data_IF_065887108592
#
_entry.id   IF_065887108592
#
_cell.length_a   1.000
_cell.length_b   1.000
_cell.length_c   1.000
_cell.angle_alpha   90.00
_cell.angle_beta   90.00
_cell.angle_gamma   90.00
#
_symmetry.space_group_name_H-M   'P 1'
#
loop_
_entity.id
_entity.type
_entity.pdbx_description
1 polymer ?
#
# COMPACT_ATOMS: atom_id res chain seq x y z
N UNK A 1 28.69 -32.03 -21.92
CA UNK A 1 29.11 -33.12 -21.40
C UNK A 1 29.67 -32.54 -19.93
N UNK A 2 29.51 -31.93 -18.95
CA UNK A 2 29.55 -31.78 -17.93
C UNK A 2 29.05 -30.97 -16.99
N UNK A 3 29.24 -31.75 -15.31
CA UNK A 3 28.14 -32.16 -14.20
C UNK A 3 27.79 -30.70 -13.82
N UNK A 4 26.65 -30.73 -13.48
CA UNK A 4 26.19 -29.84 -12.42
C UNK A 4 25.92 -30.63 -11.08
N UNK A 5 26.43 -30.11 -10.08
CA UNK A 5 26.67 -30.19 -8.38
C UNK A 5 24.98 -29.84 -7.75
N UNK A 6 24.93 -31.35 -7.62
CA UNK A 6 23.85 -31.25 -6.08
C UNK A 6 24.23 -30.47 -4.79
N UNK A 7 23.01 -29.76 -4.77
CA UNK A 7 23.45 -29.32 -3.12
C UNK A 7 21.73 -29.43 -2.29
N UNK A 8 22.17 -30.88 -1.90
CA UNK A 8 21.48 -31.03 -0.52
C UNK A 8 20.54 -31.18 0.34
N UNK A 9 19.35 -31.36 0.72
CA UNK A 9 18.36 -31.23 1.55
C UNK A 9 18.65 -30.63 2.83
N UNK A 10 17.93 -29.28 2.64
CA UNK A 10 17.90 -28.42 3.65
C UNK A 10 16.27 -29.43 4.66
N UNK A 11 16.56 -29.94 5.82
CA UNK A 11 15.74 -30.42 6.69
C UNK A 11 14.59 -29.45 6.96
N UNK A 12 13.43 -29.23 6.88
CA UNK A 12 12.27 -28.97 7.93
C UNK A 12 12.35 -29.03 8.98
N UNK A 13 12.58 -27.84 9.94
CA UNK A 13 12.87 -28.40 11.64
C UNK A 13 11.32 -27.69 11.68
N UNK A 14 10.31 -28.83 12.16
CA UNK A 14 8.61 -28.56 12.99
C UNK A 14 9.03 -27.75 13.48
N UNK A 15 8.39 -26.47 13.81
CA UNK A 15 7.94 -25.83 14.96
C UNK A 15 6.63 -26.61 15.24
N UNK A 16 6.90 -26.79 16.71
CA UNK A 16 5.92 -27.67 18.02
C UNK A 16 5.03 -26.64 18.33
N UNK A 17 3.71 -27.59 17.68
CA UNK A 17 2.11 -26.97 18.68
C UNK A 17 2.44 -27.35 19.76
N UNK A 18 1.77 -25.82 20.73
CA UNK A 18 1.25 -26.06 22.32
C UNK A 18 0.58 -26.95 22.48
N UNK A 19 0.59 -27.84 23.37
CA UNK A 19 0.04 -28.94 23.93
C UNK A 19 -1.22 -28.19 24.54
N UNK A 20 -2.39 -28.73 24.35
CA UNK A 20 -3.62 -28.59 24.99
C UNK A 20 -3.49 -28.98 26.19
N UNK A 21 -3.53 -28.78 27.29
CA UNK A 21 -4.08 -28.99 29.05
C UNK A 21 -5.14 -29.41 28.62
N UNK A 22 -5.09 -30.63 28.34
CA UNK A 22 -6.82 -31.91 29.48
C UNK A 22 -6.94 -31.49 31.06
N UNK A 23 -7.98 -30.62 31.37
CA UNK A 23 -8.05 -30.24 32.61
C UNK A 23 -8.96 -32.05 32.61
N UNK A 24 -8.72 -32.59 33.53
CA UNK A 24 -9.31 -34.06 34.46
C UNK A 24 -10.30 -33.46 35.24
N UNK A 25 -11.67 -34.10 35.17
CA UNK A 25 -12.98 -33.58 35.85
C UNK A 25 -13.03 -34.62 37.15
N UNK A 26 -13.01 -34.71 37.83
CA UNK A 26 -12.95 -35.89 39.16
C UNK A 26 -14.45 -36.91 39.28
N UNK A 27 -14.53 -37.63 39.22
CA UNK A 27 -15.57 -39.09 39.85
C UNK A 27 -15.44 -38.84 40.96
N UNK A 28 -16.98 -38.50 41.57
CA UNK A 28 -17.40 -39.06 42.50
C UNK A 28 -17.65 -40.25 43.50
N UNK A 29 -17.44 -40.46 44.06
CA UNK A 29 -17.29 -42.18 44.99
C UNK A 29 -18.65 -42.53 45.44
N UNK A 30 -19.20 -43.72 45.64
CA UNK A 30 -20.77 -43.68 45.82
C UNK A 30 -20.06 -43.63 47.81
N UNK A 31 -21.67 -43.42 48.29
CA UNK A 31 -21.54 -44.24 49.24
C UNK A 31 -22.68 -44.29 49.46
N UNK A 32 -23.03 -45.71 50.27
CA UNK A 32 -24.74 -46.10 50.49
C UNK A 32 -24.74 -45.67 51.99
N UNK A 33 -25.85 -45.36 52.15
CA UNK A 33 -26.27 -45.59 53.41
C UNK A 33 -28.19 -45.95 53.49
N UNK A 34 -28.75 -47.05 53.73
CA UNK A 34 -30.13 -47.15 54.09
C UNK A 34 -30.30 -46.43 55.37
N UNK A 35 -31.62 -45.94 55.29
CA UNK A 35 -32.87 -45.79 56.08
C UNK A 35 -34.42 -45.76 56.11
N UNK A 36 -34.84 -46.79 56.32
CA UNK A 36 -36.24 -46.71 55.78
C UNK A 36 -37.15 -45.88 56.92
N UNK A 37 -38.25 -45.27 56.43
CA UNK A 37 -38.86 -44.41 57.14
C UNK A 37 -40.38 -44.21 56.49
N UNK A 38 -41.67 -44.90 56.54
CA UNK A 38 -42.92 -44.08 56.40
C UNK A 38 -43.21 -43.10 55.30
N UNK A 39 -44.60 -43.50 54.92
CA UNK A 39 -45.50 -42.68 54.43
C UNK A 39 -45.39 -40.98 54.24
N UNK A 40 -46.14 -40.26 53.61
CA UNK A 40 -47.25 -40.33 52.88
C UNK A 40 -47.19 -40.02 51.52
N UNK A 41 -47.97 -41.07 50.23
CA UNK A 41 -48.28 -40.36 49.19
C UNK A 41 -48.63 -39.17 48.81
N UNK A 42 -47.16 -38.59 48.38
CA UNK A 42 -47.49 -36.98 47.99
C UNK A 42 -47.69 -37.21 46.41
N UNK A 43 -48.50 -36.41 45.65
CA UNK A 43 -48.89 -36.99 44.24
C UNK A 43 -47.48 -36.95 43.24
N UNK A 44 -47.61 -37.83 42.45
CA UNK A 44 -46.64 -38.07 41.48
C UNK A 44 -46.44 -36.87 41.23
N UNK A 45 -45.36 -36.30 40.76
CA UNK A 45 -44.38 -34.94 40.23
C UNK A 45 -44.23 -36.13 38.83
N UNK A 46 -44.66 -35.54 37.77
CA UNK A 46 -44.74 -36.16 36.56
C UNK A 46 -43.39 -35.81 36.20
N UNK A 47 -41.99 -36.92 36.35
CA UNK A 47 -41.04 -36.59 36.08
C UNK A 47 -41.06 -35.61 34.58
N UNK A 48 -40.31 -34.41 34.63
CA UNK A 48 -40.58 -33.47 33.09
C UNK A 48 -39.76 -34.21 32.08
N UNK A 49 -40.04 -34.59 31.19
CA UNK A 49 -40.11 -35.82 30.00
C UNK A 49 -38.95 -34.66 29.29
N UNK A 50 -37.90 -35.41 29.79
CA UNK A 50 -36.50 -34.87 28.60
C UNK A 50 -36.81 -34.57 27.49
N UNK A 51 -37.26 -33.37 26.93
CA UNK A 51 -37.20 -33.02 25.41
C UNK A 51 -36.01 -33.73 24.42
N UNK A 52 -36.29 -34.97 24.16
CA UNK A 52 -35.51 -35.54 23.38
C UNK A 52 -35.60 -34.54 21.86
N UNK A 53 -34.21 -33.61 22.12
CA UNK A 53 -33.90 -33.07 20.84
C UNK A 53 -33.86 -34.24 19.39
N UNK A 54 -34.35 -34.35 18.76
CA UNK A 54 -34.11 -34.62 17.16
C UNK A 54 -33.31 -34.58 16.31
N UNK A 55 -32.22 -35.29 15.53
CA UNK A 55 -31.23 -34.28 15.00
C UNK A 55 -31.45 -33.05 13.86
N UNK A 56 -32.95 -33.39 13.84
CA UNK A 56 -33.32 -31.94 12.61
C UNK A 56 -33.72 -31.14 13.50
N UNK A 57 -34.44 -30.98 14.85
CA UNK A 57 -34.55 -30.27 15.70
C UNK A 57 -33.18 -29.01 16.05
N UNK A 58 -32.10 -29.89 15.81
CA UNK A 58 -31.11 -29.48 16.21
C UNK A 58 -30.06 -28.90 14.89
N UNK A 59 -30.69 -29.24 14.01
CA UNK A 59 -30.03 -29.03 12.57
C UNK A 59 -31.00 -27.50 12.55
N UNK A 60 -31.98 -27.41 12.89
CA UNK A 60 -33.13 -26.32 12.06
C UNK A 60 -32.81 -25.44 13.10
N UNK A 61 -32.69 -25.53 14.60
CA UNK A 61 -31.97 -24.59 15.32
C UNK A 61 -30.95 -23.94 15.13
N UNK A 62 -29.65 -24.73 14.37
CA UNK A 62 -28.78 -24.02 14.15
C UNK A 62 -28.20 -23.17 12.78
N UNK A 63 -29.40 -23.54 12.17
CA UNK A 63 -29.65 -22.88 10.86
C UNK A 63 -30.38 -20.86 11.84
N UNK A 64 -31.13 -21.22 11.97
CA UNK A 64 -32.01 -20.18 12.36
C UNK A 64 -31.28 -19.05 13.27
N UNK A 65 -29.86 -19.89 14.19
CA UNK A 65 -28.82 -19.62 14.46
C UNK A 65 -27.92 -18.34 13.78
N UNK A 66 -27.47 -19.37 12.62
CA UNK A 66 -26.97 -18.86 11.75
C UNK A 66 -27.46 -18.03 11.15
N UNK A 67 -29.07 -17.98 10.41
CA UNK A 67 -29.81 -16.82 9.94
C UNK A 67 -29.38 -15.29 10.88
N UNK A 68 -30.13 -15.90 12.04
CA UNK A 68 -29.87 -14.57 12.90
C UNK A 68 -28.47 -13.80 13.30
N UNK A 69 -27.90 -14.68 13.35
CA UNK A 69 -26.35 -13.86 13.28
C UNK A 69 -25.93 -13.23 11.75
N UNK A 70 -26.19 -14.07 10.71
CA UNK A 70 -26.44 -12.82 9.41
C UNK A 70 -27.18 -11.58 9.35
N UNK A 71 -28.52 -11.46 9.77
CA UNK A 71 -29.42 -10.77 9.91
C UNK A 71 -28.69 -9.98 10.63
N UNK A 72 -28.42 -10.00 11.75
CA UNK A 72 -27.54 -9.14 12.85
C UNK A 72 -26.58 -8.33 12.62
N UNK A 73 -25.70 -9.18 11.98
CA UNK A 73 -24.31 -9.07 10.96
C UNK A 73 -24.95 -8.13 9.62
N UNK A 74 -25.45 -7.82 9.23
CA UNK A 74 -26.11 -7.57 8.21
C UNK A 74 -26.58 -6.08 8.31
N UNK A 75 -27.76 -5.80 9.27
CA UNK A 75 -28.10 -4.30 10.05
C UNK A 75 -26.76 -3.85 10.77
N UNK A 76 -26.05 -4.43 11.36
CA UNK A 76 -24.91 -3.86 11.84
C UNK A 76 -23.84 -3.22 11.21
N UNK A 77 -23.57 -3.72 9.90
CA UNK A 77 -22.47 -3.07 8.53
C UNK A 77 -23.79 -2.01 7.89
N UNK A 78 -25.21 -2.15 7.89
CA UNK A 78 -25.67 -0.73 7.13
C UNK A 78 -26.05 0.38 7.97
N UNK A 79 -26.00 0.09 9.47
CA UNK A 79 -26.22 1.13 10.39
C UNK A 79 -24.96 1.63 10.81
N UNK A 80 -23.56 1.47 10.22
CA UNK A 80 -22.41 1.83 10.22
C UNK A 80 -21.79 2.62 8.84
N UNK A 81 -22.66 2.43 7.81
CA UNK A 81 -22.41 3.03 6.69
C UNK A 81 -22.58 4.34 6.55
N UNK A 82 -21.86 5.03 6.57
CA UNK A 82 -21.18 6.57 6.27
C UNK A 82 -22.63 7.13 4.96
N UNK A 83 -23.67 8.04 5.66
CA UNK A 83 -24.32 8.08 4.21
C UNK A 83 -23.96 9.23 3.86
N UNK A 84 -24.39 9.50 2.09
CA UNK A 84 -23.72 10.39 1.16
C UNK A 84 -23.45 11.64 2.03
N UNK A 85 -25.07 12.00 2.84
CA UNK A 85 -24.80 13.37 3.48
C UNK A 85 -23.51 13.95 4.35
N UNK A 86 -22.96 12.66 4.87
CA UNK A 86 -22.03 13.33 5.72
C UNK A 86 -20.70 13.52 4.50
N UNK A 87 -20.59 12.62 3.61
CA UNK A 87 -19.20 12.71 2.66
C UNK A 87 -19.14 14.43 2.23
N UNK A 88 -20.59 14.75 1.63
CA UNK A 88 -20.81 16.30 1.46
C UNK A 88 -20.83 16.91 2.18
N UNK A 89 -20.85 17.01 2.85
CA UNK A 89 -20.25 17.77 4.55
C UNK A 89 -19.02 17.96 4.61
N UNK A 90 -18.21 16.81 5.03
CA UNK A 90 -16.72 16.82 4.87
C UNK A 90 -16.29 17.49 3.94
N UNK A 91 -16.62 16.97 2.77
CA UNK A 91 -16.07 17.43 1.60
C UNK A 91 -16.13 19.20 1.70
N UNK A 92 -17.24 19.57 1.95
CA UNK A 92 -17.26 21.13 2.40
C UNK A 92 -16.79 22.08 3.28
N UNK A 93 -16.57 21.24 3.92
CA UNK A 93 -15.83 21.30 5.41
C UNK A 93 -14.00 21.35 4.47
N UNK A 94 -13.87 20.65 3.64
CA UNK A 94 -12.14 20.78 3.62
C UNK A 94 -12.22 21.34 2.21
N UNK A 95 -12.88 21.67 1.37
CA UNK A 95 -12.72 22.34 0.76
C UNK A 95 -12.69 23.91 1.00
N UNK A 96 -12.53 24.90 2.16
CA UNK A 96 -12.28 25.54 3.02
C UNK A 96 -11.04 25.80 4.00
N UNK A 97 -10.73 24.47 4.32
CA UNK A 97 -9.70 24.67 5.17
C UNK A 97 -8.50 23.68 4.70
N UNK A 98 -8.47 23.09 3.31
CA UNK A 98 -7.34 22.20 2.76
C UNK A 98 -6.66 23.40 1.73
N UNK A 99 -5.28 23.68 1.88
CA UNK A 99 -4.57 24.33 1.21
C UNK A 99 -3.32 24.00 -0.21
N UNK A 100 -3.54 24.07 -1.97
CA UNK A 100 -2.54 23.62 -2.10
C UNK A 100 -1.70 22.77 -1.85
N UNK A 101 -0.55 22.57 -0.95
CA UNK A 101 0.29 21.64 -0.30
C UNK A 101 0.16 20.74 0.80
N UNK A 102 -1.41 20.97 1.34
CA UNK A 102 -2.03 20.29 2.33
C UNK A 102 -1.93 18.51 1.64
N UNK A 103 -1.52 17.97 2.48
CA UNK A 103 -2.17 16.15 2.18
C UNK A 103 -3.69 15.30 2.74
N UNK A 104 -4.36 14.79 1.74
CA UNK A 104 -5.53 14.34 2.39
C UNK A 104 -5.21 12.72 2.56
N UNK A 105 -5.08 12.14 3.61
CA UNK A 105 -5.43 10.45 3.82
C UNK A 105 -6.81 10.19 4.12
N UNK A 106 -7.26 9.00 3.98
CA UNK A 106 -8.54 8.56 4.19
C UNK A 106 -8.45 6.88 4.90
N UNK A 107 -9.04 6.78 6.07
CA UNK A 107 -9.11 5.90 7.07
C UNK A 107 -10.17 5.28 7.77
N UNK A 108 -10.86 3.77 7.56
CA UNK A 108 -9.40 2.91 6.87
C UNK A 108 -9.10 3.27 5.34
N UNK A 109 -8.14 2.63 4.73
CA UNK A 109 -7.54 3.15 3.53
C UNK A 109 -9.04 2.69 2.31
N UNK A 110 -9.57 1.56 2.47
CA UNK A 110 -10.51 0.83 1.84
C UNK A 110 -11.98 1.75 1.28
N UNK A 111 -11.57 3.10 1.96
CA UNK A 111 -12.71 4.07 1.95
C UNK A 111 -12.14 4.88 0.95
N UNK A 112 -11.10 4.96 0.74
CA UNK A 112 -10.66 5.94 -0.32
C UNK A 112 -10.93 6.42 -1.38
N UNK A 113 -11.94 5.18 -2.33
CA UNK A 113 -12.30 4.85 -3.73
C UNK A 113 -14.02 5.58 -3.38
N UNK A 114 -14.56 5.92 -2.04
CA UNK A 114 -16.16 6.38 -1.72
C UNK A 114 -15.49 8.13 -1.69
N UNK A 115 -14.47 8.18 -0.96
CA UNK A 115 -14.24 9.48 -0.38
C UNK A 115 -13.50 10.20 -1.87
N UNK A 116 -12.56 9.56 -2.52
CA UNK A 116 -12.13 10.38 -3.94
C UNK A 116 -13.37 10.71 -4.51
N UNK A 117 -14.55 10.26 -4.98
CA UNK A 117 -16.04 10.50 -5.86
C UNK A 117 -16.47 11.40 -4.79
N UNK A 118 -16.50 11.75 -3.56
CA UNK A 118 -17.62 12.93 -2.66
C UNK A 118 -16.37 14.40 -2.59
N UNK A 119 -14.74 13.70 -2.19
CA UNK A 119 -14.16 15.03 -2.61
C UNK A 119 -13.67 15.97 -3.66
N UNK A 120 -13.91 15.25 -4.96
CA UNK A 120 -13.55 15.72 -6.46
C UNK A 120 -12.82 16.16 -5.98
N UNK A 121 -12.88 17.69 -6.78
CA UNK A 121 -11.50 18.43 -7.21
C UNK A 121 -10.71 18.69 -5.81
N UNK A 122 -10.60 18.27 -4.63
CA UNK A 122 -10.11 18.36 -3.54
C UNK A 122 -8.82 16.94 -3.66
N UNK A 123 -8.74 15.84 -4.97
CA UNK A 123 -8.41 14.84 -4.93
C UNK A 123 -7.45 15.02 -6.01
N UNK A 124 -6.09 15.42 -6.03
CA UNK A 124 -5.22 16.18 -6.80
C UNK A 124 -4.29 14.88 -6.98
N UNK A 125 -3.92 14.20 -8.07
CA UNK A 125 -2.42 13.15 -8.39
C UNK A 125 -1.58 13.28 -7.04
N UNK A 126 -0.96 14.32 -6.17
CA UNK A 126 -0.15 14.40 -5.78
C UNK A 126 -0.94 13.69 -3.96
N UNK A 127 -1.74 14.21 -3.99
CA UNK A 127 -2.41 13.94 -2.69
C UNK A 127 -2.93 12.48 -2.47
N UNK A 128 -3.56 11.86 -4.13
CA UNK A 128 -3.76 10.31 -3.87
C UNK A 128 -2.60 9.43 -4.52
N UNK A 129 -1.42 9.96 -5.19
CA UNK A 129 -0.88 9.30 -5.27
C UNK A 129 0.42 8.88 -4.61
N UNK A 130 1.14 9.59 -3.70
CA UNK A 130 1.86 10.04 -2.65
C UNK A 130 2.78 8.42 -2.06
N UNK A 131 3.96 8.80 -1.97
CA UNK A 131 4.56 7.39 -1.94
C UNK A 131 4.84 7.56 0.02
N UNK A 132 4.89 8.63 0.48
CA UNK A 132 5.12 8.61 2.10
C UNK A 132 4.63 10.60 1.93
N UNK A 133 4.46 10.90 3.13
CA UNK A 133 3.93 12.29 3.86
C UNK A 133 5.20 13.46 3.51
N UNK A 134 6.03 13.20 2.88
CA UNK A 134 7.21 14.31 2.95
C UNK A 134 6.59 15.13 2.30
N UNK A 135 6.34 14.91 1.11
CA UNK A 135 5.78 15.96 0.42
C UNK A 135 5.16 17.39 0.83
N UNK A 136 4.14 16.85 1.89
CA UNK A 136 3.30 17.93 2.39
C UNK A 136 3.51 18.63 3.91
N UNK A 137 3.32 19.83 4.36
CA UNK A 137 3.35 20.50 5.31
C UNK A 137 2.28 20.00 6.49
N UNK A 138 1.14 19.67 6.26
CA UNK A 138 0.00 19.62 6.86
C UNK A 138 -1.03 18.15 6.24
N UNK A 139 -1.57 17.47 6.91
CA UNK A 139 -1.89 16.52 6.56
C UNK A 139 -3.45 16.32 7.12
N UNK A 140 -4.82 16.08 6.52
CA UNK A 140 -5.75 16.13 6.72
C UNK A 140 -6.35 14.58 6.85
N UNK A 141 -6.66 14.16 8.02
CA UNK A 141 -6.95 12.56 7.60
C UNK A 141 -8.91 12.84 7.95
N UNK A 142 -9.42 12.15 6.82
CA UNK A 142 -10.55 11.40 6.87
C UNK A 142 -11.40 10.63 7.56
N UNK A 143 -11.57 10.29 8.63
CA UNK A 143 -11.70 9.05 9.29
C UNK A 143 -13.27 8.74 9.24
N UNK A 144 -13.07 7.20 9.23
CA UNK A 144 -14.92 6.80 9.76
C UNK A 144 -14.80 5.29 10.72
N UNK A 145 -15.45 5.28 11.98
CA UNK A 145 -15.53 4.62 12.83
C UNK A 145 -14.35 4.32 13.63
N UNK A 146 -13.64 5.93 14.21
CA UNK A 146 -12.59 5.88 14.95
C UNK A 146 -11.15 5.51 14.41
N UNK A 147 -10.79 4.82 13.18
CA UNK A 147 -9.49 4.46 12.14
C UNK A 147 -8.97 5.32 12.54
N UNK A 148 -7.48 5.48 12.38
CA UNK A 148 -6.61 6.11 12.01
C UNK A 148 -6.21 5.25 10.94
N UNK A 149 -5.04 6.65 10.05
CA UNK A 149 -4.59 6.18 8.86
C UNK A 149 -3.17 5.45 9.65
N UNK A 150 -2.21 4.57 8.73
CA UNK A 150 -0.74 3.68 9.30
C UNK A 150 -0.03 4.95 9.51
N UNK A 151 0.03 5.79 8.07
CA UNK A 151 0.97 6.91 7.89
C UNK A 151 1.26 7.97 9.25
N UNK A 152 0.14 8.03 10.10
CA UNK A 152 0.02 9.16 11.07
C UNK A 152 0.44 8.49 12.13
N UNK A 153 0.36 7.03 12.48
CA UNK A 153 0.76 6.72 13.48
C UNK A 153 2.07 7.12 14.84
N UNK A 154 1.16 7.33 15.63
CA UNK A 154 2.36 8.28 16.89
C UNK A 154 2.12 9.96 16.44
N UNK A 155 1.68 10.43 15.82
CA UNK A 155 0.91 11.39 15.58
C UNK A 155 0.01 12.10 16.27
N UNK A 156 0.05 13.15 17.12
CA UNK A 156 -0.89 13.68 17.62
C UNK A 156 -1.62 14.67 16.77
N UNK A 157 -3.13 14.66 16.54
CA UNK A 157 -3.97 15.70 15.52
C UNK A 157 -3.76 17.00 16.20
N UNK A 158 -3.36 17.93 15.63
CA UNK A 158 -3.55 19.44 16.40
C UNK A 158 -4.84 20.02 16.11
N UNK A 159 -5.50 19.27 15.47
CA UNK A 159 -7.66 19.65 15.67
C UNK A 159 -7.85 18.63 15.26
N UNK A 160 -9.45 18.37 15.97
CA UNK A 160 -10.02 16.84 15.89
C UNK A 160 -11.63 17.64 15.48
N UNK A 161 -12.04 17.54 14.02
CA UNK A 161 -13.52 17.65 13.73
C UNK A 161 -14.13 16.87 13.39
N UNK A 162 -15.77 16.86 14.23
CA UNK A 162 -16.61 16.10 13.35
C UNK A 162 -17.43 16.62 12.84
N UNK A 163 -17.91 15.63 11.65
CA UNK A 163 -18.96 15.55 10.69
C UNK A 163 -19.72 14.67 10.37
N UNK A 164 -21.24 14.11 11.10
CA UNK A 164 -22.02 13.26 11.24
C UNK A 164 -20.97 12.10 11.67
N UNK A 165 -20.57 11.37 10.96
CA UNK A 165 -20.10 9.62 10.92
C UNK A 165 -18.66 9.72 10.43
N UNK A 166 -18.53 11.05 10.19
CA UNK A 166 -17.31 11.14 9.69
C UNK A 166 -15.91 12.33 10.36
N UNK A 167 -14.82 11.51 10.75
CA UNK A 167 -13.88 12.66 11.74
C UNK A 167 -12.96 13.06 10.81
N UNK A 168 -12.69 14.34 11.13
CA UNK A 168 -11.44 15.08 10.45
C UNK A 168 -10.33 15.38 11.31
N UNK A 169 -9.35 15.08 11.02
CA UNK A 169 -8.06 15.48 12.00
C UNK A 169 -6.93 15.83 11.00
N UNK A 170 -6.09 16.94 11.94
CA UNK A 170 -5.23 18.07 11.68
C UNK A 170 -3.93 17.61 12.01
N UNK A 171 -2.87 17.34 10.67
CA UNK A 171 -1.78 17.09 11.68
C UNK A 171 -0.77 17.67 11.08
N UNK A 172 -0.23 19.06 12.07
CA UNK A 172 0.97 19.49 11.19
C UNK A 172 2.70 18.28 11.48
N UNK A 173 2.97 18.45 9.91
CA UNK A 173 4.26 18.06 9.63
C UNK A 173 5.44 18.82 9.81
N UNK A 174 5.17 20.48 9.75
CA UNK A 174 6.05 20.96 9.20
C UNK A 174 6.80 21.08 8.57
N UNK A 175 8.19 21.88 8.04
CA UNK A 175 8.34 22.20 6.72
C UNK A 175 8.32 20.97 5.82
N UNK A 176 8.29 21.20 4.51
CA UNK A 176 8.37 19.77 3.66
C UNK A 176 10.09 19.78 3.50
N UNK A 177 10.80 18.86 3.48
CA UNK A 177 12.13 18.74 3.20
C UNK A 177 12.30 18.59 2.29
N UNK A 178 11.04 17.90 0.99
CA UNK A 178 11.46 17.73 -0.14
C UNK A 178 12.04 19.25 -1.20
N UNK A 179 13.48 18.86 -1.86
CA UNK A 179 13.74 20.06 -2.58
C UNK A 179 13.40 20.14 -3.96
N UNK A 180 13.23 18.84 -4.28
CA UNK A 180 12.76 18.57 -5.62
C UNK A 180 12.25 17.28 -6.19
N UNK A 181 11.12 17.19 -6.93
CA UNK A 181 10.10 16.13 -6.94
C UNK A 181 10.55 15.51 -8.63
N UNK A 182 11.49 14.67 -8.40
CA UNK A 182 11.66 14.29 -9.96
C UNK A 182 10.56 13.75 -10.61
N UNK A 183 9.61 13.11 -10.16
CA UNK A 183 8.49 12.41 -10.67
C UNK A 183 7.75 13.30 -11.34
N UNK A 184 7.37 14.82 -10.28
CA UNK A 184 6.69 16.02 -10.70
C UNK A 184 7.13 16.55 -12.15
N UNK A 185 8.66 16.78 -11.92
CA UNK A 185 9.37 16.98 -13.01
C UNK A 185 10.22 16.18 -14.35
N UNK A 186 9.10 15.20 -14.36
CA UNK A 186 9.83 14.32 -15.63
C UNK A 186 9.60 14.37 -16.92
N UNK A 187 9.14 15.61 -17.16
CA UNK A 187 9.26 16.00 -18.55
C UNK A 187 10.39 16.80 -18.77
N UNK A 188 11.11 17.40 -17.51
CA UNK A 188 13.00 17.91 -17.91
C UNK A 188 13.68 17.06 -18.05
N UNK A 189 13.61 15.43 -17.81
CA UNK A 189 14.64 14.64 -17.94
C UNK A 189 14.78 14.28 -19.95
N UNK A 190 15.80 13.81 -19.66
CA UNK A 190 16.30 13.13 -20.99
C UNK A 190 16.25 11.36 -20.54
N UNK A 191 15.54 11.07 -21.76
CA UNK A 191 15.41 9.09 -21.56
C UNK A 191 16.10 8.26 -22.86
N UNK A 192 16.64 7.21 -22.37
CA UNK A 192 17.79 7.00 -23.62
C UNK A 192 17.07 5.36 -23.14
N UNK A 193 17.72 4.79 -24.14
CA UNK A 193 17.44 3.27 -24.35
C UNK A 193 18.59 2.58 -24.42
N UNK A 194 19.49 1.91 -23.54
CA UNK A 194 20.38 1.51 -23.48
C UNK A 194 21.03 0.22 -23.77
N UNK A 195 21.98 -0.04 -25.37
CA UNK A 195 22.30 -1.91 -25.37
C UNK A 195 23.57 -1.74 -25.36
N UNK A 196 24.19 -2.59 -24.66
CA UNK A 196 25.55 -2.17 -24.15
C UNK A 196 25.98 -1.38 -24.04
N UNK A 197 27.12 -0.60 -24.89
CA UNK A 197 27.17 0.80 -24.72
C UNK A 197 26.61 1.85 -25.63
N UNK A 198 25.87 1.35 -26.50
CA UNK A 198 24.70 2.40 -27.55
C UNK A 198 24.02 2.36 -26.76
N UNK A 199 23.79 4.05 -26.56
CA UNK A 199 22.72 4.65 -26.41
C UNK A 199 21.66 5.28 -27.13
N UNK A 200 19.94 4.79 -27.19
CA UNK A 200 19.44 5.80 -28.24
C UNK A 200 18.50 6.33 -27.90
N UNK A 201 17.89 7.41 -27.78
CA UNK A 201 17.41 8.98 -27.28
C UNK A 201 16.10 8.06 -27.62
N UNK A 202 15.10 8.09 -26.90
CA UNK A 202 13.42 8.10 -26.70
C UNK A 202 13.12 9.77 -26.86
N UNK A 203 11.64 9.70 -27.73
CA UNK A 203 11.62 11.15 -28.22
C UNK A 203 10.69 11.33 -27.36
N UNK A 204 10.53 12.60 -26.52
CA UNK A 204 9.19 13.09 -26.30
C UNK A 204 8.40 13.46 -27.01
N UNK A 205 7.33 12.63 -26.87
CA UNK A 205 5.70 13.21 -27.60
C UNK A 205 4.58 13.66 -26.46
N UNK A 206 3.70 14.39 -27.66
CA UNK A 206 2.26 14.83 -26.35
C UNK A 206 1.33 13.82 -27.54
N UNK A 207 0.68 13.03 -27.00
CA UNK A 207 -0.40 12.33 -28.29
C UNK A 207 -1.57 12.20 -27.41
N UNK A 208 -2.47 11.43 -27.32
CA UNK A 208 -4.12 10.74 -26.68
C UNK A 208 -3.49 10.55 -25.66
N UNK A 209 -4.49 10.19 -24.50
CA UNK A 209 -4.12 9.25 -23.14
C UNK A 209 -4.60 7.91 -23.91
N UNK A 210 -3.83 6.74 -23.54
CA UNK A 210 -4.10 5.34 -24.12
C UNK A 210 -4.93 4.80 -22.74
N UNK A 211 -4.62 3.52 -23.60
CA UNK A 211 -5.85 2.42 -22.31
C UNK A 211 -5.01 2.20 -21.16
N UNK A 212 -5.29 1.91 -20.15
CA UNK A 212 -4.97 1.09 -18.74
C UNK A 212 -5.44 1.29 -17.73
N UNK A 213 -5.89 0.94 -16.43
CA UNK A 213 -6.01 0.73 -15.27
C UNK A 213 -6.39 -0.41 -14.97
N UNK A 214 -7.44 -0.78 -13.96
CA UNK A 214 -7.21 -2.50 -13.71
C UNK A 214 -7.22 -3.14 -14.45
N UNK A 215 -7.22 -4.27 -14.82
CA UNK A 215 -6.43 -5.34 -15.57
C UNK A 215 -6.05 -4.87 -17.15
N UNK A 216 -5.64 -3.83 -17.11
CA UNK A 216 -4.96 -3.25 -18.23
C UNK A 216 -3.78 -2.53 -18.40
N UNK A 217 -3.10 -2.64 -17.45
CA UNK A 217 -1.76 -2.31 -17.33
C UNK A 217 -2.23 -0.59 -16.68
N UNK A 218 -0.50 -0.17 -16.57
CA UNK A 218 -1.07 1.48 -16.46
C UNK A 218 -1.56 1.66 -17.78
N UNK A 219 -1.99 3.14 -17.04
CA UNK A 219 -2.81 4.53 -17.97
C UNK A 219 -1.67 5.19 -18.78
N UNK A 220 -1.34 4.78 -20.34
CA UNK A 220 -0.36 5.67 -20.93
C UNK A 220 -0.76 6.35 -21.21
N UNK A 221 0.15 7.98 -20.24
CA UNK A 221 -0.21 9.27 -20.25
C UNK A 221 0.12 9.98 -21.73
N UNK A 222 -0.74 11.10 -21.94
CA UNK A 222 -0.29 11.91 -23.05
C UNK A 222 0.58 12.54 -23.47
N UNK A 223 1.58 13.06 -22.12
CA UNK A 223 3.10 13.42 -22.45
C UNK A 223 3.86 11.97 -21.63
N UNK A 224 4.80 11.64 -22.80
CA UNK A 224 5.95 10.75 -22.64
C UNK A 224 6.82 10.81 -23.54
N UNK A 225 7.88 9.75 -23.05
CA UNK A 225 9.07 9.82 -23.86
C UNK A 225 8.94 8.36 -25.03
N UNK A 226 8.37 8.49 -26.27
CA UNK A 226 8.48 6.36 -26.65
C UNK A 226 10.01 6.49 -27.21
N UNK A 227 10.18 5.35 -26.56
CA UNK A 227 11.72 4.85 -27.27
C UNK A 227 12.28 4.05 -28.19
N UNK A 228 10.78 3.34 -28.73
CA UNK A 228 10.65 2.60 -29.82
C UNK A 228 9.13 2.60 -30.53
N UNK A 229 8.72 2.98 -31.37
CA UNK A 229 7.44 3.33 -32.27
C UNK A 229 7.05 2.36 -32.79
N UNK A 230 7.81 0.72 -33.12
CA UNK A 230 7.02 -0.51 -33.46
C UNK A 230 6.32 -1.23 -32.02
N UNK A 231 6.85 -0.64 -30.91
CA UNK A 231 6.68 -1.30 -29.60
C UNK A 231 6.33 -0.18 -28.79
N UNK A 232 4.47 0.40 -29.21
CA UNK A 232 4.16 1.38 -28.26
C UNK A 232 4.06 1.32 -26.87
N UNK A 233 4.21 0.19 -26.31
CA UNK A 233 4.26 -0.04 -25.02
C UNK A 233 5.27 0.12 -24.16
N UNK A 234 6.96 0.11 -25.36
CA UNK A 234 7.95 0.73 -24.35
C UNK A 234 7.79 2.03 -24.90
N UNK A 235 7.55 3.36 -24.00
CA UNK A 235 7.75 4.33 -23.71
C UNK A 235 8.21 4.98 -21.72
N UNK A 236 8.49 5.88 -21.11
CA UNK A 236 8.45 6.10 -20.19
C UNK A 236 7.66 7.27 -19.75
N UNK A 237 7.16 7.68 -19.04
CA UNK A 237 5.81 8.52 -19.32
C UNK A 237 5.15 8.70 -17.16
N UNK A 238 5.03 10.01 -16.96
CA UNK A 238 4.15 9.57 -15.25
C UNK A 238 3.37 9.34 -15.48
N UNK A 239 2.46 8.81 -14.73
CA UNK A 239 1.28 7.65 -14.49
C UNK A 239 1.15 7.51 -12.87
N UNK A 240 -0.45 6.81 -12.81
CA UNK A 240 -0.85 6.27 -11.47
C UNK A 240 -0.74 4.83 -12.08
N UNK A 241 -0.22 4.27 -10.84
CA UNK A 241 -0.14 2.68 -11.10
C UNK A 241 -0.60 2.38 -9.39
N UNK A 242 -1.45 0.78 -9.81
CA UNK A 242 -1.59 0.56 -8.10
C UNK A 242 -0.68 -0.24 -7.86
N UNK A 243 0.07 -0.67 -6.17
CA UNK A 243 1.12 -1.35 -5.84
C UNK A 243 -0.05 -2.50 -5.46
N UNK A 244 0.51 -3.46 -4.65
CA UNK A 244 0.55 -4.76 -4.09
C UNK A 244 -0.66 -5.11 -3.37
N UNK A 245 -1.31 -3.46 -2.64
CA UNK A 245 -2.15 -3.42 -1.48
C UNK A 245 -3.13 -2.65 -2.19
N UNK A 246 -3.61 -2.25 -3.64
CA UNK A 246 -3.89 -1.37 -4.41
C UNK A 246 -4.30 -0.26 -3.82
N UNK A 247 -2.73 0.25 -3.38
CA UNK A 247 -2.79 1.87 -3.21
C UNK A 247 -2.40 2.72 -4.88
N UNK A 248 -3.26 3.55 -5.19
CA UNK A 248 -2.79 4.20 -5.98
C UNK A 248 -1.02 5.00 -5.92
N UNK A 249 -0.26 4.80 -6.72
CA UNK A 249 0.61 5.54 -6.45
C UNK A 249 1.30 6.58 -7.73
N UNK A 250 1.61 7.80 -7.92
CA UNK A 250 1.92 8.82 -8.85
C UNK A 250 3.39 8.12 -8.45
N UNK A 251 3.78 8.02 -10.28
CA UNK A 251 5.06 7.32 -10.57
C UNK A 251 5.54 7.24 -12.16
N UNK A 252 6.68 7.41 -11.86
CA UNK A 252 7.25 6.98 -13.51
C UNK A 252 7.21 6.21 -13.76
N UNK A 253 6.35 5.51 -15.29
CA UNK A 253 6.51 4.03 -15.55
C UNK A 253 7.89 3.89 -16.54
N UNK A 254 8.72 3.31 -16.36
CA UNK A 254 9.50 2.65 -17.12
C UNK A 254 9.68 1.26 -16.96
N UNK A 255 9.25 0.74 -18.04
CA UNK A 255 9.17 -0.96 -18.25
C UNK A 255 11.03 -1.08 -19.29
N UNK A 256 11.55 -2.14 -18.24
CA UNK A 256 12.77 -2.53 -19.11
C UNK A 256 12.06 -3.22 -20.58
N UNK A 257 13.17 -2.84 -21.58
CA UNK A 257 12.89 -3.17 -22.97
C UNK A 257 12.67 -4.57 -23.37
N UNK A 258 13.92 -5.05 -23.30
CA UNK A 258 14.77 -6.68 -23.63
C UNK A 258 15.90 -6.85 -22.58
N UNK A 259 15.93 -8.34 -22.53
CA UNK A 259 17.35 -8.74 -21.53
C UNK A 259 18.56 -8.12 -22.23
N UNK A 260 19.33 -7.38 -21.24
CA UNK A 260 20.51 -6.75 -21.67
C UNK A 260 20.62 -6.01 -22.00
N UNK A 261 19.52 -4.88 -22.07
CA UNK A 261 18.61 -3.86 -22.25
C UNK A 261 18.90 -2.85 -21.35
N UNK A 262 18.80 -1.57 -20.71
CA UNK A 262 18.79 -0.54 -19.59
C UNK A 262 17.64 0.94 -19.93
N UNK A 263 16.85 0.71 -19.39
CA UNK A 263 16.19 2.33 -19.63
C UNK A 263 16.67 3.43 -19.00
N UNK A 264 17.20 4.39 -19.33
CA UNK A 264 17.45 5.47 -18.39
C UNK A 264 17.07 6.39 -18.12
N UNK A 265 16.33 7.35 -17.50
CA UNK A 265 16.30 8.11 -17.10
C UNK A 265 17.36 9.59 -16.49
N UNK A 266 17.34 10.41 -17.22
CA UNK A 266 18.60 11.43 -16.57
C UNK A 266 17.92 12.64 -16.87
N UNK A 267 18.38 13.61 -15.54
CA UNK A 267 17.90 14.63 -14.82
C UNK A 267 19.35 15.65 -14.94
N UNK A 268 19.26 16.82 -15.34
CA UNK A 268 20.48 17.54 -15.13
C UNK A 268 20.02 18.93 -13.89
N UNK A 269 21.20 19.21 -13.80
CA UNK A 269 20.67 21.01 -13.00
C UNK A 269 19.98 20.41 -11.24
N UNK A 270 19.92 19.17 -11.13
CA UNK A 270 19.13 18.68 -9.73
C UNK A 270 19.57 19.45 -8.77
N UNK A 271 18.78 19.76 -8.00
CA UNK A 271 19.59 20.70 -6.31
C UNK A 271 19.58 19.49 -5.68
N UNK A 272 20.69 18.98 -5.62
CA UNK A 272 21.08 17.36 -4.73
C UNK A 272 20.68 17.29 -2.82
N UNK A 273 20.81 18.38 -2.64
CA UNK A 273 20.22 18.34 -1.07
C UNK A 273 20.99 17.52 -0.49
N UNK A 274 20.55 16.41 1.20
CA UNK A 274 20.91 15.52 1.70
C UNK A 274 21.00 14.15 1.21
N UNK A 275 19.73 13.98 0.33
CA UNK A 275 19.68 12.68 -0.16
C UNK A 275 18.59 12.75 -1.36
N UNK A 276 18.47 11.35 -2.06
CA UNK A 276 17.56 11.50 -2.69
C UNK A 276 16.56 10.09 -1.71
N UNK A 277 15.23 10.02 -2.16
CA UNK A 277 14.28 9.08 -1.84
C UNK A 277 14.03 8.51 -2.72
N UNK A 278 14.12 7.30 -2.72
CA UNK A 278 12.85 6.62 -4.29
C UNK A 278 12.07 5.41 -3.50
N UNK A 279 11.30 5.24 -4.12
CA UNK A 279 10.56 4.16 -4.32
C UNK A 279 9.71 3.44 -5.43
N UNK A 280 9.72 2.25 -5.42
CA UNK A 280 9.58 1.70 -6.93
C UNK A 280 8.52 0.34 -6.53
N UNK A 281 8.61 -0.28 -7.54
CA UNK A 281 7.47 -1.23 -7.51
C UNK A 281 6.65 -1.62 -8.67
N UNK A 282 5.46 -2.70 -8.68
CA UNK A 282 5.05 -3.13 -10.06
C UNK A 282 3.91 -3.18 -10.10
N UNK A 283 3.44 -2.95 -11.31
CA UNK A 283 1.67 -3.22 -11.44
C UNK A 283 1.24 -4.79 -10.37
N UNK A 284 0.19 -4.23 -9.85
CA UNK A 284 -0.42 -5.00 -8.72
C UNK A 284 -0.58 -6.88 -9.17
N UNK A 285 -1.08 -7.17 -10.85
CA UNK A 285 -1.22 -8.08 -11.09
C UNK A 285 -0.14 -8.59 -11.45
N UNK A 286 1.01 -8.46 -11.93
CA UNK A 286 2.29 -8.57 -12.53
C UNK A 286 2.82 -9.11 -11.00
N UNK A 287 2.67 -8.20 -9.71
CA UNK A 287 3.68 -8.71 -8.23
C UNK A 287 2.85 -9.81 -7.83
N UNK A 288 1.58 -9.58 -7.52
CA UNK A 288 0.34 -10.47 -6.90
C UNK A 288 0.40 -12.06 -7.22
N UNK A 289 1.49 -12.81 -8.85
CA UNK A 289 1.54 -13.87 -9.28
C UNK A 289 2.71 -14.51 -8.60
N UNK A 290 3.79 -13.66 -8.54
CA UNK A 290 5.38 -13.79 -8.49
C UNK A 290 5.67 -15.23 -9.34
N UNK A 291 5.47 -14.94 -10.95
CA UNK A 291 5.84 -15.62 -11.79
C UNK A 291 7.02 -15.49 -12.18
N UNK A 292 7.73 -14.21 -12.45
CA UNK A 292 8.40 -13.64 -13.33
C UNK A 292 9.90 -13.32 -12.30
N UNK A 293 11.10 -12.95 -13.05
CA UNK A 293 12.28 -12.42 -12.50
C UNK A 293 12.52 -11.62 -11.78
N UNK A 294 13.65 -11.25 -11.19
CA UNK A 294 13.86 -9.83 -10.54
C UNK A 294 13.85 -8.40 -11.38
N UNK A 295 13.28 -7.22 -10.82
CA UNK A 295 13.91 -6.19 -12.08
C UNK A 295 15.50 -5.58 -10.94
N UNK A 296 16.45 -4.68 -11.40
CA UNK A 296 16.98 -4.16 -11.12
C UNK A 296 17.30 -2.50 -11.25
N UNK A 297 16.76 -1.63 -10.34
CA UNK A 297 16.99 -0.32 -9.96
C UNK A 297 18.00 0.33 -9.91
N UNK A 298 18.77 1.40 -10.33
CA UNK A 298 19.86 2.10 -9.88
C UNK A 298 20.32 3.09 -10.17
N UNK A 299 20.46 4.34 -9.11
CA UNK A 299 20.61 5.34 -8.99
C UNK A 299 22.14 5.97 -9.21
N UNK A 300 22.06 6.90 -9.94
CA UNK A 300 23.51 7.58 -10.07
C UNK A 300 23.09 8.72 -9.68
N UNK A 301 24.59 9.25 -8.62
CA UNK A 301 24.54 10.69 -8.53
C UNK A 301 26.00 11.47 -9.43
N UNK A 302 25.93 12.20 -10.28
CA UNK A 302 27.11 12.70 -11.23
C UNK A 302 27.87 11.28 -11.68
N UNK A 303 27.28 10.75 -12.29
CA UNK A 303 27.98 9.15 -13.20
C UNK A 303 28.99 8.73 -11.62
N UNK A 304 28.08 8.71 -10.68
CA UNK A 304 28.71 7.28 -9.52
C UNK A 304 27.41 6.66 -9.23
N UNK A 305 27.57 5.60 -9.13
CA UNK A 305 26.81 4.88 -8.38
C UNK A 305 26.06 5.01 -7.20
N UNK A 306 25.11 5.36 -7.01
CA UNK A 306 24.72 5.72 -5.21
C UNK A 306 23.78 5.32 -4.25
N UNK A 307 22.87 4.15 -5.38
CA UNK A 307 22.15 3.44 -4.53
C UNK A 307 21.94 2.19 -5.72
N UNK A 308 21.26 1.14 -4.92
CA UNK A 308 20.65 0.21 -5.82
C UNK A 308 19.61 -0.88 -5.67
N UNK A 309 18.49 -1.37 -6.12
CA UNK A 309 17.47 -2.03 -5.59
C UNK A 309 17.06 -2.81 -6.64
N UNK A 310 17.40 -4.29 -5.99
CA UNK A 310 16.76 -5.67 -6.48
C UNK A 310 15.11 -5.63 -6.04
N UNK A 311 13.92 -6.01 -7.21
CA UNK A 311 12.94 -6.12 -6.65
C UNK A 311 12.29 -7.60 -6.88
N UNK A 312 12.09 -7.98 -6.04
CA UNK A 312 10.89 -9.14 -6.34
C UNK A 312 9.24 -8.91 -6.37
N UNK A 313 8.36 -9.99 -7.56
CA UNK A 313 7.52 -9.97 -7.04
C UNK A 313 6.77 -10.51 -5.29
N UNK A 314 5.97 -9.83 -5.36
CA UNK A 314 5.35 -9.62 -3.82
C UNK A 314 6.61 -8.72 -2.68
N UNK A 315 7.70 -7.81 -3.25
CA UNK A 315 7.85 -7.08 -2.40
C UNK A 315 6.98 -5.49 -1.83
N UNK A 316 6.24 -5.09 -3.09
CA UNK A 316 5.43 -4.42 -2.49
C UNK A 316 5.39 -3.12 -3.07
N UNK A 317 5.58 -1.37 -2.62
CA UNK A 317 5.97 -0.20 -3.35
C UNK A 317 7.16 -0.23 -2.19
N UNK A 318 8.43 -0.74 -2.27
CA UNK A 318 9.80 -0.53 -2.08
C UNK A 318 10.31 0.45 -2.06
N UNK A 319 10.80 1.18 -1.08
CA UNK A 319 11.76 1.99 -0.71
C UNK A 319 13.15 2.34 -0.57
N UNK A 320 14.30 3.38 -1.58
CA UNK A 320 15.53 3.84 -1.25
C UNK A 320 15.95 4.59 -1.29
N UNK A 321 16.88 4.80 -0.48
CA UNK A 321 17.94 6.45 -0.53
C UNK A 321 19.48 5.71 -1.08
N UNK A 322 19.46 6.83 -1.62
CA UNK A 322 20.85 7.62 -1.73
C UNK A 322 20.91 8.72 -1.11
N UNK A 323 22.52 8.46 -0.32
CA UNK A 323 23.09 10.22 -0.19
C UNK A 323 24.19 10.38 -1.03
N UNK A 324 23.31 11.98 -1.02
CA UNK A 324 23.66 13.07 -2.32
C UNK A 324 24.93 14.30 -1.46
N UNK A 325 24.43 14.25 -0.01
CA UNK A 325 25.31 14.64 0.47
C UNK A 325 25.38 14.83 1.98
N UNK A 326 26.33 15.32 2.82
CA UNK A 326 26.41 15.54 4.18
C UNK A 326 25.20 16.37 4.50
N UNK A 327 25.19 16.01 6.29
CA UNK A 327 23.69 16.89 7.07
C UNK A 327 23.61 18.56 6.40
N UNK A 328 24.92 19.12 6.34
CA UNK A 328 25.07 20.57 6.03
C UNK A 328 25.31 20.85 4.47
N UNK A 329 24.60 19.80 3.67
CA UNK A 329 24.93 19.65 2.13
C UNK A 329 24.03 21.48 1.82
N UNK A 330 24.79 21.74 0.70
CA UNK A 330 25.08 23.00 0.23
C UNK A 330 23.44 22.33 -0.69
N UNK A 331 22.39 23.13 -0.14
CA UNK A 331 20.94 23.21 -0.38
C UNK A 331 20.90 23.64 -2.53
N UNK A 332 21.90 24.83 -2.44
CA UNK A 332 21.92 24.97 -4.03
C UNK A 332 23.25 24.01 -4.59
N UNK A 333 23.24 23.71 -4.14
CA UNK A 333 24.43 22.34 -4.65
C UNK A 333 23.78 21.61 -5.88
N UNK A 334 23.90 21.70 -7.77
CA UNK A 334 23.28 21.07 -8.32
C UNK A 334 24.08 20.41 -9.09
N UNK A 335 23.51 19.43 -9.51
CA UNK A 335 24.05 17.82 -10.26
C UNK A 335 23.35 16.96 -11.23
N UNK A 336 23.92 15.66 -11.47
CA UNK A 336 23.31 14.95 -12.08
C UNK A 336 22.56 13.66 -11.26
N UNK A 337 21.13 13.51 -12.14
CA UNK A 337 20.49 12.54 -11.68
C UNK A 337 20.52 11.18 -12.55
N UNK A 338 20.60 10.26 -11.98
CA UNK A 338 20.12 9.55 -13.35
C UNK A 338 19.64 7.94 -12.37
N UNK A 339 18.68 7.57 -13.19
CA UNK A 339 17.66 6.03 -12.62
C UNK A 339 17.86 5.44 -13.96
N UNK A 340 18.60 4.03 -13.72
CA UNK A 340 18.39 3.05 -14.49
C UNK A 340 17.57 1.74 -13.90
N UNK A 341 16.81 1.05 -15.13
CA UNK A 341 15.94 0.70 -14.76
C UNK A 341 16.32 -1.35 -15.95
N UNK A 342 16.44 -2.17 -15.85
CA UNK A 342 17.14 -3.59 -15.83
C UNK A 342 16.48 -4.51 -15.79
N UNK A 343 16.13 -5.82 -16.26
CA UNK A 343 15.53 -6.94 -15.89
C UNK A 343 16.08 -8.23 -17.11
N UNK A 344 16.62 -9.34 -16.31
CA UNK A 344 17.12 -9.99 -17.17
C UNK A 344 16.04 -10.30 -17.90
N UNK A 345 14.60 -11.05 -17.34
CA UNK A 345 13.33 -10.97 -17.76
C UNK A 345 12.16 -9.89 -17.95
N UNK A 346 12.02 -9.25 -18.64
CA UNK A 346 11.79 -7.76 -18.96
C UNK A 346 10.15 -8.38 -18.49
N UNK A 347 9.49 -9.42 -19.51
CA UNK A 347 7.93 -10.08 -19.26
C UNK A 347 7.32 -9.42 -17.93
N UNK A 348 6.48 -8.74 -18.07
CA UNK A 348 5.34 -8.29 -17.36
C UNK A 348 6.45 -7.66 -15.85
N UNK A 349 6.98 -7.08 -16.16
CA UNK A 349 8.17 -6.30 -15.17
C UNK A 349 7.51 -4.67 -14.95
N UNK A 350 6.79 -4.20 -15.83
CA UNK A 350 5.83 -2.68 -15.23
C UNK A 350 5.97 -2.11 -14.54
N UNK A 351 7.75 -2.02 -14.62
CA UNK A 351 8.50 -0.68 -12.97
C UNK A 351 7.86 0.54 -13.29
N UNK A 352 7.45 1.11 -12.08
CA UNK A 352 6.83 2.12 -11.51
C UNK A 352 7.84 2.61 -10.94
N UNK A 353 8.26 3.72 -10.90
CA UNK A 353 9.08 4.69 -9.62
C UNK A 353 8.62 6.00 -9.54
N UNK A 354 8.81 6.45 -8.14
CA UNK A 354 8.79 7.57 -7.04
C UNK A 354 9.57 8.75 -6.62
N UNK A 355 10.25 8.94 -6.94
CA UNK A 355 11.70 10.09 -6.46
C UNK A 355 11.67 11.85 -6.08
N UNK A 356 12.47 11.93 -4.90
CA UNK A 356 12.14 13.18 -4.80
C UNK A 356 13.49 13.41 -4.11
N UNK A 357 14.26 14.71 -3.73
CA UNK A 357 15.14 15.24 -3.32
C UNK A 357 15.48 15.48 -1.85
N UNK A 358 15.81 15.25 -1.03
CA UNK A 358 15.03 15.79 0.27
C UNK A 358 16.20 16.49 1.06
N UNK A 359 16.47 17.48 1.57
CA UNK A 359 16.81 18.41 2.72
C UNK A 359 16.89 17.67 4.13
N UNK A 360 18.73 17.66 5.10
CA UNK A 360 18.36 16.87 6.13
C UNK A 360 17.42 17.35 7.23
N UNK A 361 16.53 18.70 6.87
CA UNK A 361 15.59 18.97 7.76
C UNK A 361 14.61 18.06 7.95
N UNK A 362 14.28 16.71 8.40
CA UNK A 362 13.24 15.83 9.22
C UNK A 362 13.66 15.08 9.60
N UNK A 363 14.99 14.81 9.92
CA UNK A 363 15.43 13.70 10.78
C UNK A 363 14.82 13.76 12.18
N UNK A 364 14.53 15.21 12.80
CA UNK A 364 14.56 14.49 14.38
C UNK A 364 13.01 14.19 14.83
N UNK A 365 12.38 13.84 14.00
CA UNK A 365 10.47 13.19 14.36
C UNK A 365 10.67 11.84 13.59
N UNK A 366 11.28 11.39 12.73
CA UNK A 366 11.68 10.15 11.77
C UNK A 366 12.11 9.30 13.12
N UNK A 367 11.97 9.15 14.15
CA UNK A 367 12.71 8.22 15.56
C UNK A 367 11.65 6.57 15.81
N UNK A 368 11.98 5.85 14.48
CA UNK A 368 11.57 4.33 14.62
C UNK A 368 9.78 3.97 14.42
N UNK A 369 9.61 2.42 13.20
CA UNK A 369 8.57 2.63 13.73
C UNK A 369 7.71 1.32 14.54
#
# INVERSE_FOLDING_TARGET
>A
MHDAPRHDDVRATALGAPAAASVDVPSPEATSTDVDSGMPRRGEARAPRGVRWTAWRVLFACTLTVAAVEVIGHFTVQSRVVHQEDWERAASFLATHVADDDGLVVAPEWMSPVARMALGELVTEERVGYSDLAGFTRVFELSARGRRHPDLAGLEAANVTRVGALTIREYALGPSPVLFDLTGHFEAAHVDLVHGDEAQPCAFQRGSLGRGGLGAGPLMPAARFQCERRRPWLYVGRTINEDLTLQPRRCVWQHPAEPGSRVRTTFEDVPLGARLVLYAGLYYEHERMREHGPFDLRVYIDGREAAHMTHRDGDGWKRLEALTGGPDADPTRVGRVQIEVEADDPHLRSVCWSADIRSAVRARTEVAP
#
